data_IF_264287669217
#
_entry.id   IF_264287669217
#
_cell.length_a   1.000
_cell.length_b   1.000
_cell.length_c   1.000
_cell.angle_alpha   90.00
_cell.angle_beta   90.00
_cell.angle_gamma   90.00
#
_symmetry.space_group_name_H-M   'P 1'
#
loop_
_entity.id
_entity.type
_entity.pdbx_description
1 polymer ?
#
# COMPACT_ATOMS: atom_id res chain seq x y z
N UNK A 1 67.48 -19.30 18.70
CA UNK A 1 66.17 -20.41 18.97
C UNK A 1 65.07 -19.27 19.29
N UNK A 2 65.44 -18.12 19.80
CA UNK A 2 64.57 -17.19 20.43
C UNK A 2 63.69 -16.05 18.94
N UNK A 3 64.50 -16.35 18.02
CA UNK A 3 63.91 -15.46 17.06
C UNK A 3 62.74 -15.87 16.25
N UNK A 4 62.67 -17.40 16.07
CA UNK A 4 61.48 -18.34 16.07
C UNK A 4 60.04 -18.43 16.56
N UNK A 5 60.12 -18.39 17.91
CA UNK A 5 59.06 -17.97 18.81
C UNK A 5 58.49 -16.92 18.39
N UNK A 6 58.83 -15.67 18.63
CA UNK A 6 58.65 -14.57 18.39
C UNK A 6 57.78 -14.32 17.12
N UNK A 7 58.13 -14.49 16.04
CA UNK A 7 57.45 -14.65 14.76
C UNK A 7 56.68 -15.51 14.81
N UNK A 8 56.30 -16.99 15.33
CA UNK A 8 54.99 -17.76 15.50
C UNK A 8 53.76 -17.21 16.02
N UNK A 9 54.19 -16.40 17.71
CA UNK A 9 53.21 -15.52 18.45
C UNK A 9 52.48 -14.53 17.57
N UNK A 10 52.99 -13.91 16.42
CA UNK A 10 52.70 -12.46 15.77
C UNK A 10 51.63 -13.55 14.93
N UNK A 11 52.00 -14.07 14.08
CA UNK A 11 51.00 -15.11 13.20
C UNK A 11 49.70 -15.55 14.10
N UNK A 12 49.78 -16.17 15.27
CA UNK A 12 48.60 -16.26 16.28
C UNK A 12 47.74 -15.24 16.34
N UNK A 13 48.87 -13.88 16.30
CA UNK A 13 47.72 -13.08 16.95
C UNK A 13 46.85 -12.74 15.54
N UNK A 14 47.81 -12.16 14.87
CA UNK A 14 46.73 -12.09 13.17
C UNK A 14 46.15 -13.15 13.25
N UNK A 15 46.34 -14.11 13.07
CA UNK A 15 44.75 -14.83 13.04
C UNK A 15 44.06 -14.53 13.77
N UNK A 16 44.03 -14.56 14.96
CA UNK A 16 43.35 -14.07 16.06
C UNK A 16 42.24 -12.89 15.76
N UNK A 17 43.12 -11.89 15.58
CA UNK A 17 42.56 -10.84 14.78
C UNK A 17 41.85 -10.52 13.76
N UNK A 18 42.32 -11.37 13.00
CA UNK A 18 41.26 -11.68 11.76
C UNK A 18 39.99 -12.07 11.87
N UNK A 19 40.51 -13.30 12.54
CA UNK A 19 39.08 -14.14 13.13
C UNK A 19 37.80 -13.42 14.45
N UNK A 20 38.64 -12.34 14.74
CA UNK A 20 37.61 -11.47 15.73
C UNK A 20 36.90 -10.57 15.27
N UNK A 21 37.45 -9.83 13.96
CA UNK A 21 37.52 -9.35 13.20
C UNK A 21 36.10 -9.38 12.27
N UNK A 22 35.82 -10.65 11.83
CA UNK A 22 35.01 -11.82 11.23
C UNK A 22 33.56 -11.56 11.91
N UNK A 23 33.98 -11.94 12.98
CA UNK A 23 32.62 -12.15 14.08
C UNK A 23 32.24 -10.61 14.62
N UNK A 24 32.85 -10.00 14.90
CA UNK A 24 32.61 -8.22 15.10
C UNK A 24 31.61 -7.93 14.02
N UNK A 25 32.00 -8.06 12.75
CA UNK A 25 31.12 -7.89 11.57
C UNK A 25 30.03 -8.55 11.54
N UNK A 26 30.20 -9.88 11.28
CA UNK A 26 28.72 -10.65 11.27
C UNK A 26 27.90 -10.08 12.62
N UNK A 27 28.23 -9.90 13.96
CA UNK A 27 27.48 -8.83 15.04
C UNK A 27 26.87 -7.80 14.26
N UNK A 28 27.78 -7.14 13.68
CA UNK A 28 26.80 -5.77 13.50
C UNK A 28 25.86 -6.05 12.08
N UNK A 29 26.43 -6.88 11.28
CA UNK A 29 25.63 -7.24 9.63
C UNK A 29 24.11 -8.01 10.44
N UNK A 30 24.31 -8.60 11.54
CA UNK A 30 23.13 -9.02 11.93
C UNK A 30 21.78 -7.87 12.78
N UNK A 31 22.59 -7.07 13.75
CA UNK A 31 22.30 -6.03 14.12
C UNK A 31 21.50 -5.24 13.38
N UNK A 32 22.20 -4.31 12.41
CA UNK A 32 21.89 -4.01 11.23
C UNK A 32 20.23 -4.40 10.21
N UNK A 33 20.70 -5.38 10.21
CA UNK A 33 19.48 -5.86 9.70
C UNK A 33 18.38 -6.26 10.22
N UNK A 34 18.69 -6.63 11.47
CA UNK A 34 17.27 -6.72 12.56
C UNK A 34 16.47 -4.85 13.10
N UNK A 35 17.48 -3.70 12.77
CA UNK A 35 17.29 -2.46 12.96
C UNK A 35 16.84 -1.84 11.67
N UNK A 36 17.31 -2.44 10.34
CA UNK A 36 16.25 -1.93 9.32
C UNK A 36 15.17 -3.14 8.75
N UNK A 37 15.42 -3.76 9.28
CA UNK A 37 13.46 -4.31 8.99
C UNK A 37 12.31 -3.88 8.82
N UNK A 38 11.83 -3.29 7.92
CA UNK A 38 11.15 -2.79 7.93
C UNK A 38 9.48 -3.02 8.31
N UNK A 39 8.93 -2.11 9.04
CA UNK A 39 7.83 -2.26 10.35
C UNK A 39 7.08 -2.57 9.45
N UNK A 40 6.28 -3.89 9.95
CA UNK A 40 4.85 -4.11 8.99
C UNK A 40 4.10 -2.72 8.67
N UNK A 41 3.40 -2.68 7.70
CA UNK A 41 2.61 -1.40 7.28
C UNK A 41 1.39 -1.75 8.39
N UNK A 42 0.78 -0.58 9.38
CA UNK A 42 -0.36 -1.29 9.50
C UNK A 42 -1.62 -1.86 9.10
N UNK A 43 -2.41 -2.37 9.67
CA UNK A 43 -3.61 -3.20 8.84
C UNK A 43 -4.28 -1.78 8.49
N UNK A 44 -4.85 -1.84 7.20
CA UNK A 44 -5.98 -1.35 6.85
C UNK A 44 -7.13 -0.81 7.36
N UNK A 45 -7.88 0.66 7.47
CA UNK A 45 -8.59 0.68 8.36
C UNK A 45 -9.99 -0.13 7.79
N UNK A 46 -11.24 -0.47 8.10
CA UNK A 46 -12.42 -1.34 7.55
C UNK A 46 -12.93 -0.16 7.36
N UNK A 47 -13.32 1.32 8.10
CA UNK A 47 -14.19 2.02 7.74
C UNK A 47 -13.27 3.72 8.17
N UNK A 48 -13.66 4.20 7.02
CA UNK A 48 -12.93 5.80 7.05
C UNK A 48 -13.86 7.00 7.38
N UNK A 49 -13.65 7.26 8.53
CA UNK A 49 -15.03 8.79 8.92
C UNK A 49 -15.14 9.47 8.06
N UNK A 50 -16.56 9.93 7.08
CA UNK A 50 -16.19 11.46 6.81
C UNK A 50 -16.94 12.39 7.96
N UNK A 51 -17.22 13.84 7.14
CA UNK A 51 -17.31 14.86 7.86
C UNK A 51 -19.04 14.42 8.35
N UNK A 52 -19.53 13.53 7.79
CA UNK A 52 -20.88 13.23 8.36
C UNK A 52 -21.35 11.73 7.82
N UNK A 53 -21.97 10.56 8.76
CA UNK A 53 -22.14 9.78 8.31
C UNK A 53 -22.68 9.15 7.22
N UNK A 54 -23.03 9.53 6.35
CA UNK A 54 -23.66 9.69 4.77
C UNK A 54 -22.26 9.32 3.73
N UNK A 55 -21.20 10.54 4.49
CA UNK A 55 -19.88 9.78 3.62
C UNK A 55 -19.17 8.85 4.14
N UNK A 56 -19.43 8.40 5.78
CA UNK A 56 -18.37 7.06 5.98
C UNK A 56 -17.92 6.83 4.99
N UNK A 57 -16.84 5.40 4.58
CA UNK A 57 -16.41 5.07 3.20
C UNK A 57 -15.77 3.33 4.39
N UNK A 58 -17.12 2.36 3.96
CA UNK A 58 -16.94 0.89 4.09
C UNK A 58 -15.65 0.25 3.26
N UNK A 59 -14.84 -0.44 3.85
CA UNK A 59 -13.78 -0.86 3.22
C UNK A 59 -14.08 -2.61 2.84
N UNK A 60 -14.14 -2.75 1.43
CA UNK A 60 -15.03 -4.16 1.66
C UNK A 60 -13.79 -5.05 1.29
N UNK A 61 -13.77 -6.22 1.56
CA UNK A 61 -12.56 -7.38 1.90
C UNK A 61 -12.77 -7.77 0.49
N UNK A 62 -11.44 -8.15 -0.22
CA UNK A 62 -11.68 -9.07 -1.00
C UNK A 62 -10.63 -8.48 -1.87
N UNK A 63 -11.01 -9.28 -3.47
CA UNK A 63 -10.08 -8.33 -4.65
C UNK A 63 -11.19 -8.56 -5.76
N UNK A 64 -11.48 -7.62 -6.56
CA UNK A 64 -12.09 -7.67 -7.65
C UNK A 64 -11.57 -7.03 -8.69
N UNK A 65 -12.68 -7.29 -9.73
CA UNK A 65 -12.17 -6.84 -11.46
C UNK A 65 -12.57 -5.97 -12.11
N UNK A 66 -11.98 -5.01 -12.68
CA UNK A 66 -12.70 -3.83 -13.66
C UNK A 66 -12.38 -3.85 -14.99
N UNK A 67 -12.99 -3.70 -15.80
CA UNK A 67 -12.41 -2.99 -17.69
C UNK A 67 -13.12 -1.71 -18.03
N UNK A 68 -11.84 -1.16 -17.40
CA UNK A 68 -12.28 0.24 -18.10
C UNK A 68 -12.94 0.90 -19.02
N UNK A 69 -13.18 0.04 -19.99
CA UNK A 69 -13.19 -0.17 -21.48
C UNK A 69 -14.62 -0.64 -21.61
N UNK A 70 -15.17 -1.42 -20.75
CA UNK A 70 -16.47 -1.67 -21.33
C UNK A 70 -17.15 -1.58 -19.61
N UNK A 71 -16.83 -1.16 -18.89
CA UNK A 71 -17.50 -1.22 -17.93
C UNK A 71 -17.99 -2.10 -17.15
N UNK A 72 -17.48 -3.46 -17.37
CA UNK A 72 -17.86 -4.78 -16.96
C UNK A 72 -16.91 -4.97 -15.54
N UNK A 73 -17.72 -5.76 -14.78
CA UNK A 73 -17.15 -5.71 -13.23
C UNK A 73 -17.96 -7.00 -12.75
N UNK A 74 -17.13 -7.61 -11.80
CA UNK A 74 -17.33 -8.54 -10.66
C UNK A 74 -18.11 -7.80 -9.50
N UNK A 75 -18.07 -6.42 -9.45
CA UNK A 75 -18.53 -5.33 -7.57
C UNK A 75 -20.03 -5.99 -7.85
N UNK A 76 -20.70 -6.32 -6.46
CA UNK A 76 -21.61 -6.32 -6.21
C UNK A 76 -22.33 -4.92 -6.27
N UNK A 77 -23.67 -4.53 -6.90
CA UNK A 77 -24.24 -3.89 -6.92
C UNK A 77 -24.48 -3.66 -5.21
N UNK A 78 -24.32 -1.91 -4.77
CA UNK A 78 -24.38 -1.97 -3.73
C UNK A 78 -26.36 -1.40 -3.33
N UNK A 79 -26.58 -1.82 -2.50
CA UNK A 79 -28.08 -1.94 -2.18
C UNK A 79 -28.37 -0.75 -1.03
N UNK A 80 -26.92 -0.78 -0.24
CA UNK A 80 -26.79 -0.01 0.53
C UNK A 80 -27.02 1.97 0.78
N UNK A 81 -27.22 2.28 1.55
CA UNK A 81 -27.24 4.04 1.78
C UNK A 81 -25.91 4.12 1.90
N UNK A 82 -24.73 3.62 2.24
CA UNK A 82 -23.16 3.78 2.52
C UNK A 82 -22.51 3.84 1.89
N UNK A 83 -21.09 4.35 1.72
CA UNK A 83 -20.42 4.37 0.48
C UNK A 83 -19.97 3.26 0.76
N UNK A 84 -19.37 2.11 -0.18
CA UNK A 84 -17.90 0.78 0.24
C UNK A 84 -16.69 1.01 -1.19
N UNK A 85 -15.39 0.42 -0.35
CA UNK A 85 -14.68 0.93 -1.14
C UNK A 85 -14.14 -0.39 -1.42
N UNK A 86 -14.09 -0.65 -2.77
CA UNK A 86 -13.61 -1.91 -3.30
C UNK A 86 -12.44 -1.85 -3.80
N UNK A 87 -11.39 -3.23 -4.11
CA UNK A 87 -10.00 -2.84 -4.25
C UNK A 87 -10.07 -3.94 -5.34
N UNK A 88 -9.68 -3.03 -6.63
CA UNK A 88 -9.32 -3.50 -7.99
C UNK A 88 -7.95 -4.27 -8.40
N UNK A 89 -7.34 -5.71 -8.66
CA UNK A 89 -6.82 -6.20 -8.82
C UNK A 89 -5.92 -6.34 -9.94
N UNK A 90 -6.89 -6.28 -11.29
CA UNK A 90 -6.78 -6.68 -12.79
C UNK A 90 -6.16 -5.67 -13.27
N UNK A 91 -5.79 -4.44 -12.60
CA UNK A 91 -5.24 -2.66 -13.31
C UNK A 91 -3.94 -2.25 -12.48
N UNK A 92 -3.06 -1.97 -13.67
CA UNK A 92 -1.64 -1.71 -13.44
C UNK A 92 -1.74 -0.36 -12.44
N UNK A 93 -0.98 -0.35 -11.28
CA UNK A 93 -1.09 1.01 -10.08
C UNK A 93 -0.68 2.07 -11.16
N UNK A 94 0.38 2.11 -11.50
CA UNK A 94 1.33 3.01 -12.03
C UNK A 94 0.41 3.66 -13.52
N UNK A 95 0.21 3.30 -14.25
CA UNK A 95 -0.79 4.00 -14.82
C UNK A 95 -2.30 4.59 -14.69
N UNK A 96 -2.50 5.60 -15.40
CA UNK A 96 -3.69 6.55 -15.52
C UNK A 96 -4.73 5.33 -16.72
N UNK A 97 -5.72 5.17 -15.59
CA UNK A 97 -7.25 3.97 -15.76
C UNK A 97 -8.18 5.07 -17.13
N UNK A 98 -7.83 4.66 -17.93
CA UNK A 98 -9.28 5.28 -19.10
C UNK A 98 -10.37 4.54 -18.79
N UNK A 99 -11.25 5.59 -18.18
CA UNK A 99 -12.41 5.51 -18.23
C UNK A 99 -13.52 5.73 -18.97
N UNK A 100 -14.60 4.38 -19.72
CA UNK A 100 -15.45 5.00 -19.97
C UNK A 100 -16.11 6.42 -20.06
N UNK A 101 -16.82 6.82 -20.79
CA UNK A 101 -17.61 7.90 -20.84
C UNK A 101 -18.14 8.03 -19.84
N UNK A 102 -19.09 6.97 -19.17
CA UNK A 102 -20.11 7.19 -18.24
C UNK A 102 -19.71 6.70 -16.87
N UNK A 103 -18.71 5.96 -16.76
CA UNK A 103 -17.69 6.16 -15.43
C UNK A 103 -16.99 7.26 -15.57
N UNK A 104 -16.17 7.79 -15.97
CA UNK A 104 -15.34 9.12 -16.30
C UNK A 104 -16.47 9.89 -15.49
N UNK A 105 -17.71 10.54 -16.39
CA UNK A 105 -18.56 11.52 -15.72
C UNK A 105 -19.25 11.74 -14.94
N UNK A 106 -19.51 9.92 -13.85
CA UNK A 106 -19.71 10.02 -12.80
C UNK A 106 -19.12 10.71 -11.78
N UNK A 107 -17.55 10.18 -11.81
CA UNK A 107 -16.42 10.87 -11.42
C UNK A 107 -16.35 11.91 -11.33
N UNK A 108 -16.30 12.20 -12.63
CA UNK A 108 -16.62 14.10 -11.89
C UNK A 108 -17.21 15.00 -11.71
N UNK A 109 -18.17 14.23 -11.67
CA UNK A 109 -19.52 15.30 -11.08
C UNK A 109 -19.53 14.59 -9.44
N UNK A 110 -18.88 13.76 -8.69
CA UNK A 110 -18.49 12.94 -7.28
C UNK A 110 -17.41 13.76 -7.22
N UNK A 111 -16.35 14.40 -7.78
CA UNK A 111 -15.25 14.63 -7.59
C UNK A 111 -15.31 16.49 -7.79
N UNK A 112 -16.64 17.42 -8.14
CA UNK A 112 -16.95 18.46 -8.53
C UNK A 112 -16.12 18.79 -7.05
N UNK A 113 -15.59 20.18 -7.35
CA UNK A 113 -15.59 20.98 -6.16
C UNK A 113 -16.28 22.03 -5.23
N UNK A 114 -17.49 22.06 -6.22
CA UNK A 114 -18.80 22.46 -5.98
C UNK A 114 -19.55 21.65 -4.99
N UNK A 115 -19.57 20.55 -5.17
CA UNK A 115 -20.43 19.02 -4.58
C UNK A 115 -19.82 18.78 -3.45
N UNK A 116 -20.52 17.56 -3.36
CA UNK A 116 -20.36 16.87 -1.82
C UNK A 116 -18.59 16.13 -1.37
N UNK A 117 -17.86 16.15 -2.37
CA UNK A 117 -16.24 15.66 -2.83
C UNK A 117 -15.64 15.85 -1.19
N UNK A 118 -15.90 17.26 -0.43
CA UNK A 118 -15.21 17.49 0.27
C UNK A 118 -15.79 17.03 1.66
N UNK A 119 -16.56 16.73 1.94
CA UNK A 119 -17.58 15.46 2.94
C UNK A 119 -16.46 14.27 3.16
N UNK A 120 -16.29 13.70 1.94
CA UNK A 120 -15.44 12.24 2.43
C UNK A 120 -14.07 12.63 3.24
N UNK A 121 -14.23 11.44 3.56
CA UNK A 121 -12.62 10.94 4.38
C UNK A 121 -11.56 11.66 3.85
N UNK A 122 -10.48 12.47 4.55
CA UNK A 122 -9.13 13.13 3.91
C UNK A 122 -8.63 11.97 3.38
N UNK A 123 -8.31 10.67 4.06
CA UNK A 123 -7.63 9.38 3.29
C UNK A 123 -8.03 9.22 1.82
N UNK A 124 -9.31 9.20 2.07
CA UNK A 124 -10.16 8.86 0.40
C UNK A 124 -10.11 9.49 -0.88
N UNK A 125 -9.97 11.20 -0.44
CA UNK A 125 -9.77 12.03 -0.96
C UNK A 125 -8.44 11.63 -1.76
N UNK A 126 -7.57 12.02 -0.45
CA UNK A 126 -5.92 11.84 -1.31
C UNK A 126 -5.67 10.42 -1.88
N UNK A 127 -6.45 9.51 -1.63
CA UNK A 127 -6.07 8.40 -2.43
C UNK A 127 -5.76 8.14 -3.88
N UNK A 128 -4.48 7.44 -4.22
CA UNK A 128 -4.49 7.67 -5.46
C UNK A 128 -5.38 6.45 -6.64
N UNK A 129 -5.86 7.16 -8.27
CA UNK A 129 -6.74 6.71 -8.73
C UNK A 129 -7.79 6.17 -8.01
N UNK A 130 -8.79 6.78 -7.19
CA UNK A 130 -10.21 6.89 -6.77
C UNK A 130 -11.70 6.62 -8.07
N UNK A 131 -12.32 6.01 -8.34
CA UNK A 131 -13.26 6.30 -9.21
C UNK A 131 -14.58 5.76 -8.64
N UNK A 132 -15.75 6.19 -9.33
CA UNK A 132 -17.00 5.52 -9.08
C UNK A 132 -17.48 4.96 -10.40
N UNK A 133 -18.42 3.70 -10.32
CA UNK A 133 -18.74 3.14 -11.66
C UNK A 133 -20.43 3.67 -11.57
N UNK A 134 -20.80 3.10 -12.72
CA UNK A 134 -22.04 3.13 -13.06
C UNK A 134 -23.12 2.32 -12.60
N UNK A 135 -24.33 2.10 -12.12
CA UNK A 135 -25.30 1.32 -12.06
C UNK A 135 -25.07 0.44 -10.62
N UNK A 136 -23.93 0.45 -9.81
CA UNK A 136 -23.43 0.09 -8.88
C UNK A 136 -23.94 0.89 -7.71
N UNK A 137 -24.32 1.81 -7.62
CA UNK A 137 -24.97 2.34 -5.99
C UNK A 137 -23.75 2.92 -5.48
N UNK A 138 -23.51 3.88 -4.28
CA UNK A 138 -22.23 3.95 -3.89
C UNK A 138 -21.33 3.55 -3.79
N UNK A 139 -20.93 3.21 -4.68
CA UNK A 139 -19.30 2.50 -4.66
C UNK A 139 -18.09 3.63 -5.29
N UNK A 140 -16.83 2.91 -4.66
CA UNK A 140 -15.78 3.90 -4.83
C UNK A 140 -14.92 2.36 -5.40
N UNK A 141 -13.92 2.63 -6.20
CA UNK A 141 -13.03 1.63 -6.74
C UNK A 141 -11.52 2.64 -6.89
N UNK A 142 -10.83 2.10 -5.79
CA UNK A 142 -9.51 2.00 -6.13
C UNK A 142 -8.29 0.60 -7.12
N UNK A 143 -7.30 0.97 -7.15
CA UNK A 143 -6.29 0.18 -7.82
C UNK A 143 -5.38 -0.49 -6.54
N UNK A 144 -5.69 -1.55 -6.09
CA UNK A 144 -4.52 -2.08 -5.06
C UNK A 144 -3.43 -2.22 -5.07
#
# INVERSE_FOLDING_TARGET
>A
MVVRGIRMVVEYFLIIGIACSGLVTMCISVLWADRNAPKPLPPEPRLYEGKLPKFDVEVEPGTYQYDPQTGETNIPVNEFDLWMLYTIDNLPRERQVLLNDVDLNLTQQLKNPEGDWSQFPLAVQEMPMIWTIADHGMVLLRIR
#
